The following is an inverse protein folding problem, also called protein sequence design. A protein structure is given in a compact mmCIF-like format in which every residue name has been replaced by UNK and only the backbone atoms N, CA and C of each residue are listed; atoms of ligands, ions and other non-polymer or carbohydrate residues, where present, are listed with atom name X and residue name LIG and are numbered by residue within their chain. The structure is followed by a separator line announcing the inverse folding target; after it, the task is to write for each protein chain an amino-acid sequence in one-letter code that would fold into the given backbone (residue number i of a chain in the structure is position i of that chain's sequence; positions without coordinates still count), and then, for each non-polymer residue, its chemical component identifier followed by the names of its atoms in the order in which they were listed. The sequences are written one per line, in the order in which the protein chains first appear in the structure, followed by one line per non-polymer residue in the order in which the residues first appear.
data_IF_255959867754
#
_entry.id   IF_255959867754
#
_cell.length_a   1.000
_cell.length_b   1.000
_cell.length_c   1.000
_cell.angle_alpha   90.00
_cell.angle_beta   90.00
_cell.angle_gamma   90.00
#
_symmetry.space_group_name_H-M   'P 1'
#
loop_
_entity.id
_entity.type
_entity.pdbx_description
1 polymer ?
#
# COMPACT_ATOMS: atom_id res chain seq x y z
N UNK A 1 1.74 -2.95 -5.65
CA UNK A 1 0.74 -2.37 -5.54
C UNK A 1 -0.19 -0.89 -6.01
N UNK A 2 -1.95 -0.52 -6.28
CA UNK A 2 -1.70 0.11 -7.34
C UNK A 2 -1.70 1.52 -6.31
N UNK A 3 -1.77 2.62 -7.15
CA UNK A 3 -2.41 4.08 -6.66
C UNK A 3 -3.54 4.24 -7.29
N UNK A 4 -4.88 5.29 -6.64
CA UNK A 4 -5.53 5.69 -6.98
C UNK A 4 -4.75 7.14 -7.41
N UNK A 5 -5.69 7.27 -9.24
CA UNK A 5 -5.48 8.55 -9.73
C UNK A 5 -7.05 9.37 -9.02
N UNK A 6 -6.66 10.54 -8.73
CA UNK A 6 -7.16 11.45 -8.40
C UNK A 6 -6.82 13.04 -8.31
N UNK A 7 -7.00 14.35 -7.35
CA UNK A 7 -6.39 15.81 -7.54
C UNK A 7 -5.16 15.82 -7.02
N UNK A 8 -5.01 14.66 -6.34
CA UNK A 8 -3.16 14.48 -5.29
C UNK A 8 -2.06 14.21 -6.22
N UNK A 9 -2.66 13.63 -7.92
CA UNK A 9 -1.79 12.83 -8.54
C UNK A 9 -2.33 11.89 -9.50
N UNK A 10 -1.81 11.50 -10.57
CA UNK A 10 -2.22 10.34 -11.47
C UNK A 10 -1.05 9.78 -12.42
N UNK A 11 -1.84 8.69 -13.02
CA UNK A 11 -0.79 8.45 -14.00
C UNK A 11 0.24 9.14 -15.24
N UNK A 12 1.50 8.61 -15.13
CA UNK A 12 2.08 9.46 -16.27
C UNK A 12 1.64 8.80 -17.75
N UNK A 13 1.85 9.57 -18.62
CA UNK A 13 1.37 9.83 -19.93
C UNK A 13 1.77 8.25 -19.98
N UNK A 14 2.64 7.47 -19.93
CA UNK A 14 2.54 5.77 -20.04
C UNK A 14 1.87 4.88 -19.35
N UNK A 15 1.43 5.19 -18.83
CA UNK A 15 0.28 4.87 -17.81
C UNK A 15 -1.02 4.94 -18.21
N UNK A 16 -1.85 3.86 -17.53
CA UNK A 16 -3.60 3.38 -17.63
C UNK A 16 -4.03 3.04 -16.57
N UNK A 17 -5.01 4.15 -16.60
CA UNK A 17 -6.07 3.85 -15.59
C UNK A 17 -6.76 2.34 -15.31
N UNK A 18 -6.93 1.93 -14.52
CA UNK A 18 -7.72 0.18 -14.37
C UNK A 18 -8.93 0.37 -13.33
N UNK A 19 -10.04 -0.59 -13.64
CA UNK A 19 -10.45 -0.51 -12.46
C UNK A 19 -10.68 -1.84 -11.91
N UNK A 20 -9.95 -2.15 -10.81
CA UNK A 20 -9.93 -3.36 -10.06
C UNK A 20 -10.68 -3.64 -8.66
N UNK A 21 -10.87 -5.02 -8.20
CA UNK A 21 -11.09 -5.68 -6.92
C UNK A 21 -9.97 -4.96 -6.30
N UNK A 22 -10.10 -4.15 -4.96
CA UNK A 22 -8.33 -3.59 -3.86
C UNK A 22 -9.30 -3.43 -2.89
N UNK A 23 -8.11 -3.94 -1.86
CA UNK A 23 -8.40 -3.48 -0.88
C UNK A 23 -6.82 -2.77 -0.09
N UNK A 24 -7.37 -1.94 0.93
CA UNK A 24 -6.40 -1.27 1.23
C UNK A 24 -6.15 -1.32 2.74
N UNK A 25 -5.09 -2.11 2.91
CA UNK A 25 -4.75 -2.60 4.29
C UNK A 25 -4.05 -1.81 5.20
N UNK A 26 -3.62 -1.01 5.01
CA UNK A 26 -3.08 0.33 5.50
C UNK A 26 -3.76 1.94 5.41
N UNK A 27 -3.54 2.29 6.37
CA UNK A 27 -4.01 3.94 6.69
C UNK A 27 -2.79 4.99 6.29
N UNK A 28 -3.32 5.93 5.08
CA UNK A 28 -2.25 7.16 4.62
C UNK A 28 -2.68 7.66 3.94
N UNK A 29 -2.15 8.85 3.48
CA UNK A 29 -2.21 9.52 2.35
C UNK A 29 -2.61 9.34 1.22
N UNK A 30 -3.07 10.03 0.19
CA UNK A 30 -4.20 9.15 -0.99
C UNK A 30 -2.60 8.76 -2.17
N UNK A 31 -1.51 10.57 -2.25
CA UNK A 31 -0.77 10.32 -3.05
C UNK A 31 0.45 9.12 -2.78
N UNK A 32 0.68 8.50 -1.69
CA UNK A 32 1.22 7.81 -1.24
C UNK A 32 0.65 6.08 -1.03
N UNK A 33 -0.23 5.82 -0.35
CA UNK A 33 -1.01 4.67 0.01
C UNK A 33 -1.32 3.80 -0.84
N UNK A 34 -1.01 2.76 -1.37
CA UNK A 34 -1.11 1.86 -2.24
C UNK A 34 -2.25 0.80 -2.44
N UNK A 35 -3.03 0.41 -3.10
CA UNK A 35 -4.36 -0.86 -2.99
C UNK A 35 -3.15 -2.09 -3.37
N UNK A 36 -3.80 -3.03 -2.89
CA UNK A 36 -3.34 -4.27 -3.18
C UNK A 36 -4.55 -5.11 -3.87
N UNK A 37 -4.69 -5.68 -4.98
CA UNK A 37 -5.28 -6.63 -5.58
C UNK A 37 -6.08 -7.69 -4.78
N UNK A 38 -7.10 -7.43 -4.29
CA UNK A 38 -7.80 -8.40 -3.39
C UNK A 38 -9.50 -9.06 -3.65
N UNK A 39 -9.64 -10.28 -3.52
CA UNK A 39 -10.99 -11.00 -3.36
C UNK A 39 -11.90 -11.33 -2.34
N UNK A 40 -10.95 -10.63 -1.29
CA UNK A 40 -11.35 -10.75 0.06
C UNK A 40 -12.81 -10.14 0.51
N UNK A 41 -13.91 -10.48 0.34
CA UNK A 41 -15.06 -10.03 0.36
C UNK A 41 -15.85 -10.25 1.51
N UNK A 42 -15.09 -11.41 1.99
CA UNK A 42 -15.64 -12.05 3.93
C UNK A 42 -14.44 -11.69 4.77
N UNK A 43 -14.74 -11.50 6.03
CA UNK A 43 -13.79 -11.66 7.11
C UNK A 43 -12.74 -12.68 7.20
N UNK A 44 -13.79 -14.23 6.98
CA UNK A 44 -12.78 -15.37 6.39
C UNK A 44 -11.58 -15.10 5.87
N UNK A 45 -12.27 -14.98 4.63
CA UNK A 45 -11.36 -14.75 3.58
C UNK A 45 -10.08 -13.07 3.93
N UNK A 46 -10.81 -12.46 4.46
CA UNK A 46 -9.66 -11.21 4.78
C UNK A 46 -8.92 -12.01 6.00
N UNK A 47 -9.20 -12.95 7.08
CA UNK A 47 -8.22 -13.62 7.63
C UNK A 47 -7.31 -14.54 6.85
N UNK A 48 -8.17 -15.55 6.12
CA UNK A 48 -6.68 -15.95 4.97
C UNK A 48 -6.27 -15.41 4.66
N UNK A 49 -6.13 -14.41 4.15
CA UNK A 49 -5.40 -13.39 3.02
C UNK A 49 -4.37 -13.17 3.90
N UNK A 50 -4.65 -12.22 4.94
CA UNK A 50 -3.75 -11.42 6.19
C UNK A 50 -2.47 -12.82 6.51
N UNK A 51 -3.19 -13.97 6.95
CA UNK A 51 -2.46 -15.21 7.46
C UNK A 51 -1.01 -15.76 6.61
N UNK A 52 -1.67 -15.60 5.15
CA UNK A 52 -0.59 -16.56 4.02
C UNK A 52 0.10 -15.36 3.60
N UNK A 53 0.38 -13.96 3.80
CA UNK A 53 0.97 -12.61 3.99
C UNK A 53 2.74 -12.85 4.32
N UNK A 54 3.53 -12.85 3.18
CA UNK A 54 4.48 -12.92 3.76
C UNK A 54 5.80 -11.53 3.89
N UNK A 55 4.99 -10.52 3.58
CA UNK A 55 4.94 -9.08 3.85
C UNK A 55 4.33 -8.32 4.22
N UNK A 56 5.35 -7.00 4.80
CA UNK A 56 4.04 -6.88 5.82
C UNK A 56 3.74 -5.55 5.50
N UNK A 57 2.51 -4.78 6.14
CA UNK A 57 1.75 -4.87 4.90
C UNK A 57 1.86 -2.63 4.99
N UNK A 58 2.77 -2.31 5.28
CA UNK A 58 3.16 -0.98 5.28
C UNK A 58 4.37 -1.08 4.13
N UNK A 59 5.38 -2.49 4.24
CA UNK A 59 6.70 -2.16 3.27
C UNK A 59 6.05 -2.26 2.05
N UNK A 60 4.59 -3.24 1.86
CA UNK A 60 4.02 -3.65 1.14
C UNK A 60 3.13 -2.72 0.36
N UNK A 61 2.62 -1.80 1.05
CA UNK A 61 1.52 -0.96 0.22
C UNK A 61 2.07 0.54 0.52
N UNK A 62 3.08 0.89 0.72
CA UNK A 62 3.36 2.47 1.46
C UNK A 62 4.43 2.72 0.44
N UNK A 63 4.27 3.98 -0.42
CA UNK A 63 5.29 4.38 -1.59
C UNK A 63 6.63 4.86 -1.15
N UNK A 64 6.81 5.28 0.19
CA UNK A 64 7.55 5.92 1.02
C UNK A 64 8.28 5.03 1.39
N UNK A 65 7.69 4.39 1.84
CA UNK A 65 8.62 3.18 2.99
C UNK A 65 9.49 2.05 2.00
N UNK A 66 9.23 2.23 0.51
CA UNK A 66 10.22 1.18 -0.26
C UNK A 66 11.57 1.46 -0.33
N UNK A 67 12.39 2.52 0.41
CA UNK A 67 13.69 2.79 0.42
C UNK A 67 14.39 1.63 1.23
N UNK A 68 13.70 0.83 1.99
CA UNK A 68 14.33 -0.45 3.04
C UNK A 68 13.15 -0.84 4.11
N UNK A 69 12.83 -1.81 4.09
CA UNK A 69 12.37 -2.64 5.37
C UNK A 69 12.64 -2.01 6.60
N UNK A 70 13.83 -1.30 6.89
CA UNK A 70 14.06 -0.37 8.05
C UNK A 70 13.84 0.85 7.87
N UNK A 71 12.98 1.53 6.55
CA UNK A 71 13.13 3.10 6.56
C UNK A 71 12.50 3.66 7.50
N UNK A 72 11.72 2.84 8.63
CA UNK A 72 10.81 3.81 9.68
C UNK A 72 11.72 3.47 10.79
N UNK A 73 12.60 2.44 11.04
CA UNK A 73 13.08 2.37 12.20
C UNK A 73 14.40 3.35 11.87
N UNK A 74 14.96 3.28 10.66
CA UNK A 74 16.11 4.11 10.73
C UNK A 74 16.03 6.00 10.31
N UNK A 75 14.27 6.17 10.14
CA UNK A 75 13.88 7.58 10.51
C UNK A 75 13.47 8.01 12.03
N UNK A 76 13.40 6.90 12.71
CA UNK A 76 13.38 6.68 14.17
C UNK A 76 14.80 7.48 15.31
N UNK A 77 15.66 6.21 14.38
CA UNK A 77 16.86 6.48 15.09
C UNK A 77 17.68 8.33 14.32
N UNK A 78 17.22 8.77 13.08
CA UNK A 78 17.30 10.12 12.89
C UNK A 78 16.55 11.01 13.74
N UNK A 79 15.66 10.67 14.46
CA UNK A 79 14.80 11.86 15.30
C UNK A 79 13.61 12.07 14.74
N UNK A 80 12.96 10.94 13.86
CA UNK A 80 11.55 11.41 13.56
C UNK A 80 10.83 11.03 14.13
N UNK A 81 10.70 11.03 15.67
CA UNK A 81 9.84 10.82 16.55
C UNK A 81 10.24 11.54 18.14
#
# INVERSE_FOLDING_TARGET
MWLTAGEWGGPKDTETVEKRQVRYRTVGDMSCTGAVDSDADTIEKVIAEIAASRLTERGATRADDKMSEAAMEDRKREGYF
#
